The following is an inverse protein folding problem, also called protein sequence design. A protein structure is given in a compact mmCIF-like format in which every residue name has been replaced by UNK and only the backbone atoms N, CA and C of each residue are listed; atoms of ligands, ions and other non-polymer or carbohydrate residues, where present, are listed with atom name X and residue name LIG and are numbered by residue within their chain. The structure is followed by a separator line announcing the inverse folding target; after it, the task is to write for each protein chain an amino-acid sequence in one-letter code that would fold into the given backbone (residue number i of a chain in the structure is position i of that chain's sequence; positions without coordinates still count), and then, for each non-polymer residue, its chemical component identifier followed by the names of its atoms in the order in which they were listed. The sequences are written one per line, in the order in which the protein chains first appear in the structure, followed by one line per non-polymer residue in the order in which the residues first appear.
data_IF_814288911638
#
_entry.id   IF_814288911638
#
_cell.length_a   1.000
_cell.length_b   1.000
_cell.length_c   1.000
_cell.angle_alpha   90.00
_cell.angle_beta   90.00
_cell.angle_gamma   90.00
#
_symmetry.space_group_name_H-M   'P 1'
#
loop_
_entity.id
_entity.type
_entity.pdbx_description
1 polymer ?
#
# COMPACT_ATOMS: atom_id res chain seq x y z
N UNK A 1 1.58 -24.93 -9.57
CA UNK A 1 2.52 -24.18 -10.80
C UNK A 1 2.02 -22.39 -10.64
N UNK A 2 3.20 -21.91 -10.62
CA UNK A 2 2.61 -20.50 -10.75
C UNK A 2 2.77 -19.49 -11.61
N UNK A 3 1.32 -19.17 -11.91
CA UNK A 3 1.37 -18.63 -12.83
C UNK A 3 0.37 -17.22 -12.65
N UNK A 4 1.07 -16.32 -12.27
CA UNK A 4 0.20 -14.58 -11.85
C UNK A 4 1.34 -13.89 -12.74
N UNK A 5 1.58 -13.99 -14.33
CA UNK A 5 2.26 -13.17 -15.21
C UNK A 5 0.66 -11.45 -14.84
N UNK A 6 1.04 -10.83 -13.91
CA UNK A 6 0.65 -9.44 -14.25
C UNK A 6 1.82 -8.56 -14.47
N UNK A 7 1.49 -7.40 -14.87
CA UNK A 7 2.67 -6.19 -15.41
C UNK A 7 2.89 -6.19 -14.32
N UNK A 8 4.56 -5.80 -14.20
CA UNK A 8 5.63 -5.62 -13.18
C UNK A 8 4.80 -4.32 -12.45
N UNK A 9 5.23 -4.10 -10.88
CA UNK A 9 4.96 -2.74 -10.58
C UNK A 9 6.47 -2.22 -11.19
N UNK A 10 6.44 -0.85 -10.36
CA UNK A 10 7.97 -0.08 -10.64
C UNK A 10 8.69 -0.74 -9.22
N UNK A 11 9.91 -0.56 -9.58
CA UNK A 11 10.94 -0.74 -8.19
C UNK A 11 10.39 0.56 -7.52
N UNK A 12 11.45 0.10 -6.20
CA UNK A 12 10.75 1.06 -5.12
C UNK A 12 11.80 2.42 -4.87
N UNK A 13 11.62 3.85 -4.85
CA UNK A 13 12.59 4.64 -5.52
C UNK A 13 13.83 5.00 -5.01
N UNK A 14 14.49 4.74 -5.68
CA UNK A 14 16.56 4.72 -4.79
C UNK A 14 17.02 5.60 -3.69
N UNK A 15 16.07 7.04 -4.78
CA UNK A 15 16.74 8.62 -3.82
C UNK A 15 15.02 9.29 -3.62
N UNK A 16 14.24 8.28 -3.19
CA UNK A 16 12.88 9.14 -2.77
C UNK A 16 12.96 10.76 -1.73
N UNK A 17 12.45 12.07 -2.38
CA UNK A 17 12.40 12.85 -1.64
C UNK A 17 10.91 12.68 -0.65
N UNK A 18 11.98 12.74 0.57
CA UNK A 18 10.60 12.36 2.28
C UNK A 18 10.31 13.58 2.45
N UNK A 19 9.07 13.93 2.55
CA UNK A 19 8.37 14.51 3.18
C UNK A 19 7.43 14.52 4.66
N UNK A 20 7.19 15.48 5.43
CA UNK A 20 6.50 15.09 6.79
C UNK A 20 5.81 13.94 6.68
N UNK A 21 6.05 13.14 7.52
CA UNK A 21 4.76 11.67 8.10
C UNK A 21 3.61 12.49 8.44
N UNK A 22 2.34 11.74 7.64
CA UNK A 22 0.94 12.28 7.95
C UNK A 22 0.51 11.25 8.82
N UNK A 23 -0.16 11.84 9.27
CA UNK A 23 -1.06 10.81 10.33
C UNK A 23 -2.49 10.25 9.44
N UNK A 24 -2.26 9.43 8.73
CA UNK A 24 -3.28 8.39 8.19
C UNK A 24 -3.31 6.79 8.75
N UNK A 25 -4.08 6.86 8.85
CA UNK A 25 -4.03 5.05 9.47
C UNK A 25 -4.29 4.37 8.52
N UNK A 26 -3.50 3.74 8.31
CA UNK A 26 -3.30 2.43 7.59
C UNK A 26 -3.43 0.75 8.35
N UNK A 27 -4.44 0.10 7.74
CA UNK A 27 -4.47 -1.09 8.47
C UNK A 27 -5.00 -2.36 7.30
N UNK A 28 -4.70 -3.59 7.16
CA UNK A 28 -5.22 -4.47 6.84
C UNK A 28 -6.56 -5.21 7.17
N UNK A 29 -7.58 -5.59 6.57
CA UNK A 29 -8.50 -6.04 6.37
C UNK A 29 -9.16 -6.93 5.89
N UNK A 30 -8.80 -8.18 5.70
CA UNK A 30 -8.37 -9.78 5.13
C UNK A 30 -7.64 -9.44 4.15
N UNK A 31 -8.15 -9.35 2.96
CA UNK A 31 -7.57 -9.34 1.43
C UNK A 31 -7.59 -7.97 0.93
N UNK A 32 -7.76 -7.06 1.80
CA UNK A 32 -7.56 -5.18 1.81
C UNK A 32 -6.58 -4.47 2.12
N UNK A 33 -6.08 -3.95 1.79
CA UNK A 33 -5.62 -2.64 2.69
C UNK A 33 -6.42 -1.29 2.65
N UNK A 34 -7.24 -0.64 4.43
CA UNK A 34 -7.71 -0.24 4.17
C UNK A 34 -7.13 0.96 4.72
N UNK A 35 -7.72 2.64 3.89
CA UNK A 35 -6.80 3.48 4.73
C UNK A 35 -7.53 4.67 4.96
N UNK A 36 -8.05 5.71 5.89
CA UNK A 36 -8.51 6.91 6.44
C UNK A 36 -7.45 8.00 6.67
N UNK A 37 -7.63 9.29 5.60
CA UNK A 37 -6.92 10.08 5.30
C UNK A 37 -7.64 11.13 6.57
N UNK A 38 -7.11 10.79 7.79
CA UNK A 38 -7.54 12.07 8.82
C UNK A 38 -6.38 13.25 8.84
N UNK A 39 -5.83 13.82 8.22
CA UNK A 39 -5.42 15.12 7.85
C UNK A 39 -6.24 15.93 7.53
N UNK A 40 -5.93 16.94 7.99
CA UNK A 40 -6.50 18.32 6.72
C UNK A 40 -6.10 19.10 5.53
N UNK A 41 -5.81 17.64 5.16
CA UNK A 41 -5.30 18.22 3.48
C UNK A 41 -5.82 16.73 2.61
N UNK A 42 -6.49 17.24 1.31
CA UNK A 42 -6.68 16.44 0.64
C UNK A 42 -5.25 15.37 -0.07
N UNK A 43 -5.26 13.98 0.21
CA UNK A 43 -4.23 13.56 -0.25
C UNK A 43 -4.42 13.10 -2.00
N UNK A 44 -3.44 13.79 -2.74
CA UNK A 44 -3.48 13.52 -4.04
C UNK A 44 -3.24 12.15 -4.65
N UNK A 45 -3.20 11.64 -5.93
CA UNK A 45 -3.20 10.57 -6.46
C UNK A 45 -1.86 10.22 -6.74
N UNK A 46 -1.81 9.31 -6.53
CA UNK A 46 -0.03 8.65 -6.04
C UNK A 46 -0.68 6.96 -6.73
N UNK A 47 0.94 6.81 -5.66
CA UNK A 47 1.50 5.12 -5.74
C UNK A 47 1.66 4.75 -4.21
N UNK A 48 0.72 3.93 -4.13
CA UNK A 48 0.71 3.25 -2.51
C UNK A 48 1.70 2.43 -2.48
N UNK A 49 2.51 2.60 -1.52
CA UNK A 49 3.72 1.50 -1.50
C UNK A 49 3.74 0.72 0.37
N UNK A 50 3.37 -0.08 0.08
CA UNK A 50 3.85 -1.26 1.24
C UNK A 50 5.50 -1.98 1.31
N UNK A 51 5.57 -1.96 2.75
CA UNK A 51 7.08 -2.17 3.01
C UNK A 51 8.25 -1.94 1.72
N UNK A 52 8.18 -1.38 1.38
CA UNK A 52 9.25 -0.90 0.26
C UNK A 52 9.02 -1.36 -0.93
N UNK A 53 8.48 -2.49 -0.95
CA UNK A 53 8.43 -3.63 -1.97
C UNK A 53 7.03 -3.75 -3.04
N UNK A 54 5.64 -3.84 -2.63
CA UNK A 54 4.78 -3.89 -2.87
C UNK A 54 3.97 -2.52 -3.42
N UNK A 55 3.48 -2.25 -4.72
CA UNK A 55 2.85 -1.17 -5.35
C UNK A 55 1.71 -1.47 -5.72
N UNK A 56 0.86 0.14 -5.42
CA UNK A 56 0.02 0.27 -6.28
C UNK A 56 -1.17 1.47 -6.68
N UNK A 57 -1.33 2.13 -7.76
CA UNK A 57 -1.78 2.81 -7.67
C UNK A 57 -2.86 3.35 -7.23
N UNK A 58 -3.24 4.39 -6.70
CA UNK A 58 -4.23 5.04 -6.16
C UNK A 58 -4.92 6.60 -6.73
N UNK A 59 -6.14 6.75 -6.74
CA UNK A 59 -6.92 8.04 -6.58
C UNK A 59 -6.91 8.76 -5.23
N UNK A 60 -7.04 10.10 -5.69
CA UNK A 60 -6.96 11.28 -4.30
C UNK A 60 -7.87 10.50 -3.70
N UNK A 61 -7.57 11.12 -2.30
CA UNK A 61 -8.27 10.49 -1.25
C UNK A 61 -8.87 11.82 -0.41
N UNK A 62 -9.62 12.24 -0.41
CA UNK A 62 -10.17 13.53 0.37
C UNK A 62 -9.88 13.44 1.75
N UNK A 63 -10.22 14.36 2.58
CA UNK A 63 -10.27 14.64 4.03
C UNK A 63 -11.28 13.79 4.34
N UNK A 64 -11.27 13.34 5.18
CA UNK A 64 -12.17 12.19 5.90
C UNK A 64 -12.79 10.88 5.64
N UNK A 65 -11.83 10.52 4.22
CA UNK A 65 -12.44 9.99 3.48
C UNK A 65 -11.38 8.23 3.86
N UNK A 66 -12.28 7.26 3.87
CA UNK A 66 -11.67 5.69 4.13
C UNK A 66 -11.90 5.43 2.69
N UNK A 67 -10.85 4.69 2.05
CA UNK A 67 -10.65 3.67 0.74
C UNK A 67 -10.58 2.21 0.92
N UNK A 68 -10.77 1.15 0.55
CA UNK A 68 -10.15 0.21 0.64
C UNK A 68 -9.53 -0.55 -1.31
N UNK A 69 -8.52 -0.82 -0.55
CA UNK A 69 -7.67 -1.11 -1.91
C UNK A 69 -7.29 -3.06 -1.57
N UNK A 70 -7.72 -3.63 -2.67
CA UNK A 70 -7.38 -5.03 -2.79
C UNK A 70 -6.03 -4.97 -2.87
N UNK A 71 -5.47 -6.13 -1.79
CA UNK A 71 -4.16 -6.40 -2.35
C UNK A 71 -3.89 -7.51 -3.28
N UNK A 72 -4.77 -7.92 -4.48
CA UNK A 72 -4.66 -7.75 -5.99
C UNK A 72 -4.07 -6.74 -6.89
N UNK A 73 -4.30 -5.65 -6.23
CA UNK A 73 -4.00 -4.68 -7.34
C UNK A 73 -2.31 -3.87 -6.75
N UNK A 74 -1.70 -4.65 -5.62
CA UNK A 74 -0.35 -4.70 -5.46
C UNK A 74 0.96 -5.17 -5.82
N UNK A 75 1.44 -4.86 -6.94
CA UNK A 75 2.56 -5.57 -7.17
C UNK A 75 3.92 -5.15 -7.10
N UNK A 76 5.09 -6.06 -7.11
CA UNK A 76 6.27 -5.61 -7.13
C UNK A 76 7.17 -5.81 -8.63
N UNK A 77 8.28 -5.64 -8.41
CA UNK A 77 9.03 -4.90 -10.02
C UNK A 77 9.15 -6.54 -10.46
N UNK A 78 9.09 -7.59 -10.46
CA UNK A 78 8.88 -8.88 -10.81
C UNK A 78 7.63 -8.65 -11.69
N UNK A 79 6.12 -8.23 -11.20
CA UNK A 79 4.92 -8.73 -11.14
C UNK A 79 4.73 -9.33 -10.29
N UNK A 80 5.19 -10.15 -9.16
CA UNK A 80 4.32 -10.99 -8.30
C UNK A 80 3.64 -9.87 -7.13
N UNK A 81 2.01 -10.63 -6.95
CA UNK A 81 1.44 -9.76 -5.84
C UNK A 81 1.54 -10.22 -4.90
N UNK A 82 1.08 -9.46 -3.32
CA UNK A 82 1.07 -9.54 -1.81
C UNK A 82 0.90 -11.02 -1.67
N UNK A 83 1.68 -11.84 -1.00
CA UNK A 83 0.88 -13.04 -0.37
C UNK A 83 -0.02 -12.88 0.57
N UNK A 84 -1.40 -13.03 0.16
CA UNK A 84 -2.46 -12.56 0.68
C UNK A 84 -2.79 -13.65 1.93
N UNK A 85 -2.04 -14.59 1.97
CA UNK A 85 -2.64 -16.02 2.80
C UNK A 85 -3.75 -16.63 2.39
N UNK A 86 -4.41 -17.51 3.23
CA UNK A 86 -5.83 -17.79 2.95
C UNK A 86 -6.10 -19.24 3.67
N UNK A 87 -6.67 -20.56 3.57
CA UNK A 87 -7.32 -21.49 3.98
C UNK A 87 -6.43 -22.47 3.49
N UNK A 88 -6.24 -22.70 2.27
CA UNK A 88 -4.85 -23.31 1.24
C UNK A 88 -4.00 -22.65 1.02
N UNK A 89 -3.22 -21.16 1.47
CA UNK A 89 -1.73 -20.55 1.11
C UNK A 89 -1.06 -21.92 1.98
N UNK A 90 0.02 -21.48 1.01
CA UNK A 90 1.24 -22.63 1.99
C UNK A 90 2.22 -21.50 2.32
N UNK A 91 1.94 -20.27 2.60
CA UNK A 91 3.04 -19.38 2.90
C UNK A 91 2.00 -18.42 3.55
N UNK A 92 2.32 -17.88 5.12
CA UNK A 92 1.94 -16.75 5.82
C UNK A 92 1.94 -15.84 5.01
N UNK A 93 0.12 -15.50 5.49
CA UNK A 93 0.62 -13.70 4.71
C UNK A 93 1.41 -12.89 5.45
N UNK A 94 2.05 -12.33 4.17
CA UNK A 94 2.85 -10.91 4.73
C UNK A 94 2.19 -10.14 5.94
N UNK A 95 2.89 -9.73 6.55
CA UNK A 95 2.32 -8.29 7.60
C UNK A 95 2.76 -7.31 6.83
N UNK A 96 1.78 -6.35 7.14
CA UNK A 96 2.20 -4.58 6.62
C UNK A 96 2.50 -4.09 8.16
N UNK A 97 4.17 -3.46 7.81
CA UNK A 97 4.62 -2.97 8.71
C UNK A 97 4.97 -1.09 8.70
N UNK A 98 5.32 -1.17 7.00
CA UNK A 98 5.55 0.14 6.55
C UNK A 98 4.23 0.72 5.21
N UNK A 99 3.51 1.52 5.28
CA UNK A 99 2.95 2.13 4.15
C UNK A 99 3.71 3.56 3.97
N UNK A 100 3.62 4.28 2.61
CA UNK A 100 4.33 5.06 2.18
C UNK A 100 3.27 5.46 1.07
N UNK A 101 3.29 6.58 0.80
CA UNK A 101 2.63 7.44 -0.40
C UNK A 101 3.24 8.04 -1.01
N UNK A 102 3.79 7.49 -2.57
CA UNK A 102 4.44 8.45 -3.50
C UNK A 102 3.45 9.85 -3.94
N UNK A 103 3.81 11.21 -4.34
CA UNK A 103 2.76 11.46 -4.75
C UNK A 103 3.72 13.10 -5.65
N UNK A 104 3.38 13.79 -6.87
CA UNK A 104 3.98 14.76 -7.00
C UNK A 104 4.72 15.80 -6.09
N UNK A 105 4.61 15.47 -4.98
CA UNK A 105 5.19 16.06 -3.43
C UNK A 105 6.18 15.37 -3.01
N UNK A 106 6.57 14.30 -3.65
CA UNK A 106 7.80 13.53 -3.06
C UNK A 106 6.82 12.08 -2.05
N UNK A 107 7.43 11.51 -1.31
CA UNK A 107 6.85 9.98 -0.62
C UNK A 107 6.85 10.57 0.68
N UNK A 108 6.08 10.15 1.31
CA UNK A 108 4.98 10.60 2.66
C UNK A 108 4.75 9.16 3.80
N UNK A 109 5.19 9.02 4.27
CA UNK A 109 5.26 8.22 5.50
C UNK A 109 4.10 7.96 6.00
N UNK A 110 3.20 7.24 6.12
CA UNK A 110 1.99 6.76 6.43
C UNK A 110 1.56 5.90 8.11
N UNK A 111 0.94 6.31 8.83
CA UNK A 111 1.19 5.06 10.16
C UNK A 111 0.26 4.23 9.96
N UNK A 112 1.31 2.79 10.10
CA UNK A 112 0.28 1.99 10.37
C UNK A 112 -0.13 1.13 11.37
N UNK A 113 -1.60 1.12 11.60
CA UNK A 113 -2.29 0.44 12.68
C UNK A 113 -2.42 -1.19 12.06
N UNK A 114 -1.49 -1.83 13.13
CA UNK A 114 -1.86 -3.53 13.44
C UNK A 114 -2.60 -3.91 12.80
N UNK A 115 -2.91 -5.24 12.26
CA UNK A 115 -4.24 -6.16 11.95
C UNK A 115 -5.06 -5.98 12.64
N UNK A 116 -6.10 -5.57 11.72
CA UNK A 116 -7.70 -5.58 12.82
C UNK A 116 -7.78 -7.24 12.75
N UNK A 117 -8.14 -7.97 14.05
CA UNK A 117 -8.37 -9.64 13.99
C UNK A 117 -8.99 -10.38 13.19
#
# INVERSE_FOLDING_TARGET
GRTSTGEPGPAFPAKPVQTEALNVHVFREGRSIVLTNTTARPLGPGRLWLNRWWSAPVKAIPIGATVSIPLSRFRDEFGWGVPGGGFFAAVAPEKIVLAELETEQGLTSLVVIAESP
#
